data_IF_040083954778
#
_entry.id   IF_040083954778
#
_cell.length_a   1.000
_cell.length_b   1.000
_cell.length_c   1.000
_cell.angle_alpha   90.00
_cell.angle_beta   90.00
_cell.angle_gamma   90.00
#
_symmetry.space_group_name_H-M   'P 1'
#
loop_
_entity.id
_entity.type
_entity.pdbx_description
1 polymer ?
#
# COMPACT_ATOMS: atom_id res chain seq x y z
N UNK A 1 -4.37 22.97 6.86
CA UNK A 1 -3.53 23.34 6.38
C UNK A 1 -3.10 24.15 4.78
N UNK A 2 -3.74 23.82 4.02
CA UNK A 2 -3.60 24.42 2.51
C UNK A 2 -3.79 25.94 3.06
N UNK A 3 -5.45 26.07 3.34
CA UNK A 3 -5.86 27.36 3.05
C UNK A 3 -4.60 28.55 4.21
N UNK A 4 -3.95 27.49 5.44
CA UNK A 4 -3.12 28.50 6.02
C UNK A 4 -2.17 28.76 5.06
N UNK A 5 -1.45 28.19 4.05
CA UNK A 5 -0.07 28.38 3.51
C UNK A 5 -0.75 28.98 2.51
N UNK A 6 -1.92 28.75 1.84
CA UNK A 6 -2.59 30.24 1.04
C UNK A 6 -2.24 31.66 1.39
N UNK A 7 -3.41 31.68 2.69
CA UNK A 7 -3.58 32.75 2.88
C UNK A 7 -2.32 33.88 4.00
N UNK A 8 -1.60 33.13 4.20
CA UNK A 8 0.01 33.11 5.08
C UNK A 8 0.97 33.39 3.80
N UNK A 9 0.79 33.35 2.39
CA UNK A 9 2.23 33.01 1.32
C UNK A 9 3.09 32.59 1.82
N UNK A 10 2.73 30.73 2.67
CA UNK A 10 3.94 30.11 3.00
C UNK A 10 3.68 28.97 1.73
N UNK A 11 5.25 28.28 1.84
CA UNK A 11 5.33 26.84 0.96
C UNK A 11 3.78 26.30 0.85
N UNK A 12 3.56 25.84 0.23
CA UNK A 12 2.40 24.74 -0.11
C UNK A 12 2.91 23.31 0.18
N UNK A 13 1.65 22.11 0.76
CA UNK A 13 2.19 20.86 0.91
C UNK A 13 1.85 20.51 -0.71
N UNK A 14 2.88 20.05 -1.29
CA UNK A 14 2.76 19.26 -2.74
C UNK A 14 2.65 17.63 -2.37
N UNK A 15 3.17 17.34 -1.80
CA UNK A 15 3.18 15.40 -1.43
C UNK A 15 2.44 14.78 -0.29
N UNK A 16 1.86 14.13 -0.05
CA UNK A 16 1.27 13.02 0.73
C UNK A 16 1.92 11.99 0.91
N UNK A 17 2.12 11.18 2.23
CA UNK A 17 2.90 10.25 2.30
C UNK A 17 1.78 9.15 3.26
N UNK A 18 0.75 8.52 2.99
CA UNK A 18 0.19 7.76 3.24
C UNK A 18 0.74 6.22 3.38
N UNK A 19 0.14 5.69 4.54
CA UNK A 19 0.26 3.87 4.12
C UNK A 19 -1.20 3.47 3.44
N UNK A 20 -0.59 3.30 2.60
CA UNK A 20 -1.90 2.21 1.36
C UNK A 20 -1.26 0.62 0.81
N UNK A 21 -1.78 0.19 0.65
CA UNK A 21 -2.29 -1.19 0.00
C UNK A 21 -3.39 -2.23 0.09
N UNK A 22 -3.09 -3.46 -0.48
CA UNK A 22 -4.56 -3.91 -0.66
C UNK A 22 -5.21 -4.81 0.79
N UNK A 23 -4.73 -4.16 1.81
CA UNK A 23 -4.90 -4.26 3.16
C UNK A 23 -5.73 -3.30 3.57
N UNK A 24 -4.46 -2.11 3.90
CA UNK A 24 -4.72 -1.13 4.20
C UNK A 24 -4.95 -0.08 3.22
N UNK A 25 -6.09 0.67 3.53
CA UNK A 25 -6.90 1.73 2.58
C UNK A 25 -7.41 2.83 3.14
N UNK A 26 -8.46 2.50 4.15
CA UNK A 26 -9.57 3.47 4.97
C UNK A 26 -9.14 4.60 5.61
N UNK A 27 -7.07 4.72 5.51
CA UNK A 27 -6.78 5.88 6.27
C UNK A 27 -6.71 7.17 4.72
N UNK A 28 -6.93 6.18 3.88
CA UNK A 28 -6.60 7.18 2.51
C UNK A 28 -7.74 7.27 1.22
N UNK A 29 -8.46 6.42 1.12
CA UNK A 29 -9.88 5.91 0.42
C UNK A 29 -10.88 7.24 1.42
N UNK A 30 -11.20 7.60 0.05
CA UNK A 30 -12.55 8.75 0.70
C UNK A 30 -11.82 10.85 0.76
N UNK A 31 -12.37 11.14 1.86
CA UNK A 31 -11.81 12.69 1.39
C UNK A 31 -10.71 12.78 1.38
N UNK A 32 -9.80 12.08 2.37
CA UNK A 32 -8.41 12.61 2.10
C UNK A 32 -7.65 11.86 0.83
N UNK A 33 -7.87 11.02 0.10
CA UNK A 33 -7.75 11.18 -1.73
C UNK A 33 -8.25 12.21 -2.59
N UNK A 34 -9.68 12.06 -2.47
CA UNK A 34 -10.80 13.20 -2.85
C UNK A 34 -9.78 14.46 -2.65
N UNK A 35 -9.52 15.05 -1.70
CA UNK A 35 -8.62 15.92 -1.60
C UNK A 35 -7.35 16.40 -1.91
N UNK A 36 -6.74 15.37 -2.19
CA UNK A 36 -5.52 15.29 -2.69
C UNK A 36 -5.61 15.39 -4.48
N UNK A 37 -6.67 14.77 -4.92
CA UNK A 37 -6.77 14.95 -6.36
C UNK A 37 -7.54 16.75 -6.40
N UNK A 38 -8.38 17.11 -5.75
CA UNK A 38 -8.95 18.26 -6.11
C UNK A 38 -7.79 19.59 -5.68
N UNK A 39 -6.98 19.37 -4.61
CA UNK A 39 -5.35 20.11 -5.07
C UNK A 39 -4.18 20.00 -5.54
N UNK A 40 -4.25 18.63 -6.37
CA UNK A 40 -3.28 18.63 -7.02
C UNK A 40 -1.80 18.14 -5.88
N UNK A 41 -2.53 17.02 -5.33
CA UNK A 41 -1.48 17.07 -3.89
C UNK A 41 -1.20 15.17 -4.49
N UNK A 42 0.71 15.12 -4.38
CA UNK A 42 1.24 13.87 -5.02
C UNK A 42 0.98 12.93 -4.19
N UNK A 43 0.79 11.71 -4.28
CA UNK A 43 0.46 10.37 -2.89
C UNK A 43 1.21 9.58 -3.55
N UNK A 44 2.38 9.52 -2.52
CA UNK A 44 3.49 8.54 -2.68
C UNK A 44 3.21 7.34 -1.42
N UNK A 45 3.21 6.34 -1.49
CA UNK A 45 2.57 5.26 -0.69
C UNK A 45 3.47 4.23 0.29
N UNK A 46 3.56 4.57 1.48
CA UNK A 46 4.62 3.27 2.23
C UNK A 46 3.46 2.64 2.44
N UNK A 47 5.02 1.17 3.04
CA UNK A 47 3.94 0.02 3.21
C UNK A 47 3.49 -0.60 1.71
N UNK A 48 3.54 -0.91 0.81
CA UNK A 48 2.96 -1.11 -0.37
C UNK A 48 2.49 -2.79 -0.52
N UNK A 49 3.42 -3.18 -0.12
CA UNK A 49 3.30 -4.76 0.42
C UNK A 49 3.17 -5.42 1.78
N UNK A 50 2.56 -4.57 2.98
CA UNK A 50 2.18 -5.04 3.94
C UNK A 50 3.03 -5.36 5.23
N UNK A 51 4.23 -4.79 4.77
CA UNK A 51 5.42 -5.38 5.35
C UNK A 51 5.96 -6.68 5.00
N UNK A 52 5.61 -7.18 3.43
CA UNK A 52 6.16 -8.18 2.75
C UNK A 52 4.77 -8.77 2.69
N UNK A 53 3.83 -9.11 3.39
CA UNK A 53 2.29 -9.67 3.65
C UNK A 53 2.14 -10.40 2.27
N UNK A 54 1.81 -9.12 1.16
CA UNK A 54 1.31 -8.98 0.23
C UNK A 54 1.92 -9.64 -0.98
N UNK A 55 3.78 -10.19 -0.45
CA UNK A 55 4.35 -10.84 -1.26
C UNK A 55 4.07 -12.61 -1.73
N UNK A 56 3.45 -12.99 -0.57
CA UNK A 56 2.90 -14.60 -0.62
C UNK A 56 3.61 -15.04 0.31
N UNK A 57 4.53 -14.87 0.75
CA UNK A 57 5.39 -15.78 1.18
C UNK A 57 4.85 -15.89 3.24
N UNK A 58 4.38 -15.24 3.56
CA UNK A 58 3.72 -15.60 4.67
C UNK A 58 2.53 -16.44 4.62
N UNK A 59 1.83 -16.83 4.92
CA UNK A 59 0.71 -17.98 5.14
C UNK A 59 0.44 -18.20 6.63
N UNK A 60 1.36 -18.53 7.33
CA UNK A 60 1.51 -19.57 8.78
C UNK A 60 2.38 -18.65 9.90
N UNK A 61 2.00 -19.17 11.36
CA UNK A 61 2.95 -18.40 12.05
C UNK A 61 4.03 -19.00 11.90
N UNK A 62 4.72 -19.65 11.71
CA UNK A 62 5.91 -20.08 11.12
C UNK A 62 6.72 -19.60 9.96
N UNK A 63 6.28 -18.93 9.33
CA UNK A 63 6.60 -18.16 7.83
C UNK A 63 7.28 -16.59 8.30
N UNK A 64 6.65 -16.52 9.66
CA UNK A 64 7.38 -15.24 10.52
C UNK A 64 8.65 -15.44 10.46
N UNK A 65 9.51 -16.33 10.74
CA UNK A 65 10.99 -16.65 10.34
C UNK A 65 11.54 -16.46 9.35
N UNK A 66 11.21 -16.33 8.59
CA UNK A 66 11.47 -16.07 7.21
C UNK A 66 12.24 -14.92 6.73
N UNK A 67 11.80 -13.65 7.28
CA UNK A 67 13.18 -12.59 7.67
C UNK A 67 12.86 -11.87 8.93
N UNK A 68 13.95 -11.63 9.37
CA UNK A 68 13.81 -10.33 10.37
C UNK A 68 13.02 -9.37 10.35
N UNK A 69 12.12 -8.97 9.66
CA UNK A 69 10.83 -8.25 9.73
C UNK A 69 9.64 -9.33 9.64
N UNK A 70 9.53 -10.51 9.42
CA UNK A 70 8.14 -11.28 9.80
C UNK A 70 7.43 -11.03 10.58
N UNK A 71 7.78 -10.67 11.94
CA UNK A 71 7.10 -10.55 13.09
C UNK A 71 6.24 -9.25 12.45
N UNK A 72 6.48 -8.33 12.21
CA UNK A 72 5.46 -7.37 11.84
C UNK A 72 3.90 -7.54 10.89
N UNK A 73 4.11 -8.85 10.05
CA UNK A 73 3.23 -9.96 9.29
C UNK A 73 2.28 -9.92 10.18
N UNK A 74 2.39 -10.77 11.38
CA UNK A 74 1.73 -11.08 11.96
C UNK A 74 0.21 -10.84 12.08
N UNK A 75 -0.19 -9.70 12.30
CA UNK A 75 -1.48 -8.94 12.06
C UNK A 75 -2.09 -9.23 11.29
N UNK A 76 -1.52 -9.58 10.11
CA UNK A 76 -2.23 -10.02 8.82
C UNK A 76 -2.52 -11.13 8.47
N UNK A 77 -1.96 -12.13 9.38
CA UNK A 77 -2.05 -13.32 9.74
C UNK A 77 -3.27 -13.68 10.09
N UNK A 78 -4.86 -13.77 9.46
CA UNK A 78 -5.93 -13.64 9.63
C UNK A 78 -7.20 -13.82 8.70
N UNK A 79 -8.34 -14.39 8.65
CA UNK A 79 -9.35 -14.33 7.93
C UNK A 79 -9.24 -13.58 6.47
N UNK A 80 -9.35 -12.25 6.39
CA UNK A 80 -9.18 -11.06 5.81
C UNK A 80 -8.26 -10.69 5.11
N UNK A 81 -6.59 -11.24 5.75
CA UNK A 81 -5.55 -11.05 4.82
C UNK A 81 -5.78 -12.50 4.04
N UNK A 82 -6.08 -13.82 4.66
CA UNK A 82 -5.94 -14.59 3.70
C UNK A 82 -6.45 -15.04 2.75
N UNK A 83 -7.71 -14.34 2.63
CA UNK A 83 -8.50 -13.85 1.48
C UNK A 83 -8.16 -12.79 0.66
N UNK A 84 -7.68 -12.36 0.87
CA UNK A 84 -6.80 -11.19 0.08
C UNK A 84 -5.69 -12.00 -0.83
N UNK A 85 -4.86 -13.14 -0.23
CA UNK A 85 -3.51 -13.33 -0.52
C UNK A 85 -4.45 -14.79 -1.49
N UNK A 86 -5.80 -15.14 -1.16
CA UNK A 86 -5.72 -16.22 -2.15
C UNK A 86 -6.57 -15.53 -3.48
N UNK A 87 -7.01 -14.30 -3.31
CA UNK A 87 -7.15 -13.20 -4.37
C UNK A 87 -6.29 -13.16 -5.51
N UNK A 88 -4.96 -12.61 -4.93
CA UNK A 88 -3.60 -12.37 -5.02
C UNK A 88 -3.15 -13.91 -6.27
N UNK A 89 -3.75 -14.85 -5.67
CA UNK A 89 -3.00 -16.45 -6.02
C UNK A 89 -4.01 -16.40 -7.35
N UNK A 90 -5.10 -16.28 -7.06
CA UNK A 90 -6.23 -16.23 -8.72
C UNK A 90 -5.58 -15.33 -9.66
N UNK A 91 -5.37 -14.35 -8.95
CA UNK A 91 -4.79 -13.03 -10.39
C UNK A 91 -2.74 -13.09 -10.97
N UNK A 92 -2.16 -13.41 -10.14
CA UNK A 92 -0.93 -13.82 -10.32
C UNK A 92 -1.09 -14.68 -11.03
N UNK A 93 -1.65 -15.99 -11.05
CA UNK A 93 -2.14 -17.82 -11.80
C UNK A 93 -2.01 -16.94 -13.11
N UNK A 94 -3.64 -16.38 -13.47
CA UNK A 94 -4.17 -15.89 -14.84
C UNK A 94 -2.92 -14.90 -15.69
N UNK A 95 -2.16 -13.91 -15.41
CA UNK A 95 -1.42 -12.84 -15.29
C UNK A 95 0.14 -13.69 -15.83
N UNK A 96 0.64 -14.97 -14.89
CA UNK A 96 2.22 -15.22 -14.65
C UNK A 96 2.57 -14.40 -14.20
N UNK A 97 2.16 -13.85 -13.22
CA UNK A 97 2.96 -13.16 -12.59
C UNK A 97 3.22 -13.03 -11.03
N UNK A 98 4.18 -12.36 -10.49
CA UNK A 98 4.20 -12.61 -8.67
C UNK A 98 3.04 -11.79 -7.86
N UNK A 99 3.38 -12.03 -7.28
CA UNK A 99 2.02 -11.49 -6.24
C UNK A 99 1.82 -9.96 -5.82
N UNK A 100 3.66 -10.10 -5.31
CA UNK A 100 3.96 -8.47 -5.18
C UNK A 100 3.54 -7.68 -6.49
N UNK A 101 4.35 -8.03 -7.65
CA UNK A 101 3.92 -7.68 -8.89
C UNK A 101 2.63 -7.25 -8.95
N UNK A 102 1.68 -7.98 -8.71
CA UNK A 102 0.27 -7.83 -8.73
C UNK A 102 -0.28 -6.42 -8.01
N UNK A 103 -0.06 -7.08 -6.64
CA UNK A 103 0.15 -5.73 -5.62
C UNK A 103 0.53 -4.39 -5.75
N UNK A 104 1.49 -4.47 -6.30
CA UNK A 104 2.13 -2.65 -6.36
C UNK A 104 1.45 -2.40 -7.92
N UNK A 105 1.12 -3.20 -9.10
CA UNK A 105 0.70 -3.01 -10.02
C UNK A 105 -0.93 -2.43 -9.84
N UNK A 106 -1.57 -3.19 -9.11
CA UNK A 106 -2.83 -2.23 -8.07
C UNK A 106 -2.83 -1.18 -7.79
N UNK A 107 -1.88 -0.71 -7.10
CA UNK A 107 -1.82 0.60 -6.48
C UNK A 107 -1.51 1.59 -7.47
N UNK A 108 -0.60 0.95 -8.65
CA UNK A 108 -0.14 2.25 -9.71
C UNK A 108 -1.34 2.44 -10.85
N UNK A 109 -2.01 1.55 -10.36
CA UNK A 109 -3.80 1.72 -11.48
C UNK A 109 -4.64 2.58 -10.17
N UNK A 110 -4.20 3.30 -9.42
CA UNK A 110 -5.51 3.70 -8.52
C UNK A 110 -5.68 5.29 -9.04
N UNK A 111 -6.63 5.48 -9.46
CA UNK A 111 -6.62 6.91 -9.30
C UNK A 111 -6.16 7.78 -8.24
N UNK A 112 -5.82 9.40 -8.61
CA UNK A 112 -5.12 9.66 -7.57
C UNK A 112 -3.59 9.73 -6.68
N UNK A 113 -2.80 7.76 -7.15
CA UNK A 113 -2.05 7.73 -6.58
C UNK A 113 -0.20 8.20 -7.87
N UNK A 114 0.21 8.32 -6.90
CA UNK A 114 1.56 9.00 -7.88
C UNK A 114 2.74 7.88 -8.10
N UNK A 115 2.64 7.28 -6.74
CA UNK A 115 3.83 6.05 -6.91
C UNK A 115 3.80 5.45 -5.66
N UNK A 116 3.93 3.81 -5.49
CA UNK A 116 4.04 3.22 -4.47
C UNK A 116 5.60 3.34 -4.53
N UNK A 117 6.11 3.50 -2.92
CA UNK A 117 7.30 2.99 -2.23
C UNK A 117 7.75 1.33 -2.55
N UNK A 118 8.23 0.94 -3.33
CA UNK A 118 8.71 -0.01 -3.25
C UNK A 118 10.54 -0.32 -1.91
N UNK A 119 10.36 -1.76 -1.58
CA UNK A 119 11.45 -1.84 -0.54
C UNK A 119 11.61 -3.15 -0.64
N UNK A 120 12.92 -3.72 -0.47
CA UNK A 120 13.31 -4.58 -0.99
C UNK A 120 14.44 -5.11 0.31
N UNK A 121 14.37 -5.96 0.23
CA UNK A 121 15.82 -7.33 0.92
C UNK A 121 16.48 -8.24 0.51
N UNK A 122 17.58 -8.33 0.29
CA UNK A 122 18.33 -9.93 -0.27
C UNK A 122 18.42 -10.82 0.47
#
# INVERSE_FOLDING_TARGET
>A
ALDVASLRSLPRYEVLQPEYNLYDRSSLDGPLLDLCKAEDIGVITYFSLAKGFLSGKYRSKPDLGQSARGEGVAGYLNERGMRILSALDAVAERHSAKQAEVALAWIIARPGITAPIASATS
#
